data_IF_267376698140
#
_entry.id   IF_267376698140
#
_cell.length_a   1.000
_cell.length_b   1.000
_cell.length_c   1.000
_cell.angle_alpha   90.00
_cell.angle_beta   90.00
_cell.angle_gamma   90.00
#
_symmetry.space_group_name_H-M   'P 1'
#
loop_
_entity.id
_entity.type
_entity.pdbx_description
1 polymer ?
#
# COMPACT_ATOMS: atom_id res chain seq x y z
N UNK A 1 -11.04 -36.60 -23.94
CA UNK A 1 -9.98 -36.75 -23.50
C UNK A 1 -8.64 -35.63 -23.75
N UNK A 2 -8.29 -35.75 -25.15
CA UNK A 2 -7.19 -34.53 -25.75
C UNK A 2 -7.48 -33.63 -25.69
N UNK A 3 -8.76 -33.13 -25.84
CA UNK A 3 -9.31 -32.06 -25.93
C UNK A 3 -9.55 -31.27 -24.31
N UNK A 4 -9.64 -31.72 -23.02
CA UNK A 4 -9.22 -31.55 -21.83
C UNK A 4 -7.89 -31.42 -21.49
N UNK A 5 -7.14 -32.13 -22.28
CA UNK A 5 -5.69 -31.77 -21.98
C UNK A 5 -4.84 -30.35 -22.94
N UNK A 6 -5.52 -30.17 -23.83
CA UNK A 6 -5.45 -29.00 -24.66
C UNK A 6 -5.69 -27.57 -23.80
N UNK A 7 -7.51 -27.49 -23.41
CA UNK A 7 -7.60 -26.46 -22.56
C UNK A 7 -6.59 -26.08 -21.69
N UNK A 8 -6.41 -27.41 -20.57
CA UNK A 8 -5.16 -26.83 -19.41
C UNK A 8 -4.09 -26.55 -19.87
N UNK A 9 -3.90 -27.35 -21.45
CA UNK A 9 -2.14 -26.59 -21.80
C UNK A 9 -2.21 -25.01 -21.69
N UNK A 10 -3.61 -24.58 -22.48
CA UNK A 10 -3.77 -23.09 -22.78
C UNK A 10 -3.85 -22.10 -21.23
N UNK A 11 -4.99 -22.75 -20.51
CA UNK A 11 -4.99 -22.16 -19.50
C UNK A 11 -3.52 -21.52 -18.51
N UNK A 12 -2.80 -23.04 -18.54
CA UNK A 12 -1.33 -22.88 -18.10
C UNK A 12 -0.59 -21.69 -18.65
N UNK A 13 -0.75 -21.78 -19.98
CA UNK A 13 0.24 -20.45 -20.86
C UNK A 13 -0.38 -19.08 -20.40
N UNK A 14 -1.76 -19.04 -20.11
CA UNK A 14 -2.33 -17.89 -19.71
C UNK A 14 -1.85 -17.10 -18.06
N UNK A 15 -1.61 -18.50 -17.55
CA UNK A 15 -1.37 -17.80 -15.86
C UNK A 15 -0.11 -17.55 -16.10
N UNK A 16 0.71 -17.98 -16.51
CA UNK A 16 2.20 -17.64 -16.59
C UNK A 16 2.63 -16.65 -17.52
N UNK A 17 1.78 -16.53 -18.34
CA UNK A 17 1.80 -14.45 -18.71
C UNK A 17 1.62 -13.38 -17.78
N UNK A 18 0.23 -13.91 -17.09
CA UNK A 18 -0.63 -13.16 -15.97
C UNK A 18 0.56 -12.98 -14.76
N UNK A 19 0.94 -13.87 -14.70
CA UNK A 19 1.86 -13.65 -13.52
C UNK A 19 3.74 -13.08 -14.10
N UNK A 20 4.02 -13.04 -14.73
CA UNK A 20 4.99 -12.28 -15.51
C UNK A 20 5.06 -11.27 -15.36
N UNK A 21 3.76 -10.56 -16.38
CA UNK A 21 2.81 -8.79 -16.20
C UNK A 21 2.49 -8.33 -15.04
N UNK A 22 2.05 -9.29 -14.06
CA UNK A 22 1.97 -8.68 -12.70
C UNK A 22 3.13 -7.97 -11.73
N UNK A 23 4.10 -8.69 -12.04
CA UNK A 23 5.34 -8.51 -11.26
C UNK A 23 5.83 -7.27 -12.23
N UNK A 24 6.05 -7.02 -13.15
CA UNK A 24 6.82 -6.13 -14.23
C UNK A 24 5.93 -4.66 -13.89
N UNK A 25 4.48 -4.69 -14.01
CA UNK A 25 3.47 -3.43 -13.78
C UNK A 25 3.52 -3.30 -12.20
N UNK A 26 4.47 -4.11 -11.15
CA UNK A 26 4.66 -3.59 -9.78
C UNK A 26 5.39 -2.06 -9.81
N UNK A 27 5.18 -1.23 -10.46
CA UNK A 27 5.75 -0.10 -10.53
C UNK A 27 5.68 0.19 -8.86
N UNK A 28 6.68 0.83 -8.12
CA UNK A 28 6.85 1.71 -7.02
C UNK A 28 5.64 2.48 -7.36
N UNK A 29 4.84 2.68 -6.18
CA UNK A 29 3.51 3.21 -5.87
C UNK A 29 3.93 4.56 -5.32
N UNK A 30 4.25 5.37 -6.81
CA UNK A 30 4.63 6.77 -6.96
C UNK A 30 3.78 7.35 -6.67
N UNK A 31 3.59 8.47 -5.40
CA UNK A 31 2.42 9.18 -4.66
C UNK A 31 2.07 9.99 -5.96
N UNK A 32 1.12 10.50 -6.33
CA UNK A 32 0.34 11.50 -7.31
C UNK A 32 0.34 12.41 -6.92
N UNK A 33 0.56 12.40 -5.65
CA UNK A 33 0.50 13.69 -4.55
C UNK A 33 0.69 13.55 -3.21
N UNK A 34 1.62 14.50 -2.73
CA UNK A 34 1.95 14.44 -1.22
C UNK A 34 2.55 15.71 -0.94
N UNK A 35 1.37 16.11 0.19
CA UNK A 35 1.62 17.81 0.47
C UNK A 35 2.50 17.35 2.30
N UNK A 36 2.98 18.11 2.34
CA UNK A 36 3.42 18.36 4.05
C UNK A 36 2.87 19.60 4.65
N UNK A 37 1.75 19.45 5.56
CA UNK A 37 2.39 20.61 6.31
C UNK A 37 2.53 20.61 7.73
N UNK A 38 2.43 21.82 8.81
CA UNK A 38 3.00 21.99 9.80
C UNK A 38 2.17 20.53 11.29
N UNK A 39 0.98 19.91 10.93
CA UNK A 39 0.32 18.93 11.63
C UNK A 39 1.00 17.51 11.48
N UNK A 40 1.80 17.44 9.83
CA UNK A 40 2.11 16.28 9.38
C UNK A 40 2.07 16.04 7.75
N UNK A 41 2.22 14.77 7.12
CA UNK A 41 2.32 14.81 6.04
C UNK A 41 1.26 13.74 5.27
N UNK A 42 0.55 14.28 4.16
CA UNK A 42 0.22 13.00 3.66
C UNK A 42 0.35 13.17 2.14
N UNK A 43 0.19 11.62 1.43
CA UNK A 43 0.74 11.11 0.19
C UNK A 43 -0.50 10.58 -0.16
N UNK A 44 -1.15 10.45 -1.85
CA UNK A 44 -2.75 10.33 -2.51
C UNK A 44 -1.37 9.23 -3.60
N UNK A 45 -2.49 8.42 -3.91
CA UNK A 45 -2.01 7.76 -5.33
C UNK A 45 -3.14 6.84 -5.22
N UNK A 46 -3.04 5.91 -6.41
CA UNK A 46 -3.58 4.86 -7.17
C UNK A 46 -4.47 3.87 -6.38
N UNK A 47 -3.28 3.22 -5.17
CA UNK A 47 -3.77 2.37 -4.54
C UNK A 47 -3.85 2.99 -2.86
N UNK A 48 -4.38 3.96 -2.62
CA UNK A 48 -5.17 4.64 -1.51
C UNK A 48 -4.22 6.13 -0.89
N UNK A 49 -4.58 6.27 0.25
CA UNK A 49 -3.82 7.71 0.47
C UNK A 49 -3.03 7.30 1.96
N UNK A 50 -2.10 7.79 2.58
CA UNK A 50 -1.15 7.30 3.72
C UNK A 50 -1.44 9.06 4.39
N UNK A 51 -1.55 9.27 6.10
CA UNK A 51 -1.12 10.08 6.73
C UNK A 51 -0.59 10.30 7.82
N UNK A 52 0.18 10.80 7.79
CA UNK A 52 1.42 10.99 9.33
C UNK A 52 1.30 12.04 10.05
N UNK A 53 0.78 11.96 11.58
CA UNK A 53 0.39 13.69 12.14
C UNK A 53 1.63 13.56 12.72
N UNK A 54 1.89 14.53 13.64
CA UNK A 54 3.00 15.19 14.12
C UNK A 54 2.54 14.47 15.71
N UNK A 55 3.33 14.07 16.57
CA UNK A 55 2.97 13.57 17.67
C UNK A 55 2.45 14.76 18.76
N UNK A 56 1.61 14.83 19.51
CA UNK A 56 1.24 15.85 20.18
C UNK A 56 2.19 15.90 21.39
N UNK A 57 3.13 16.53 21.60
CA UNK A 57 3.72 16.83 23.02
C UNK A 57 2.67 17.02 24.12
N UNK A 58 2.20 15.79 25.04
CA UNK A 58 1.71 15.67 26.31
C UNK A 58 2.74 16.40 27.34
N UNK A 59 2.89 17.39 27.73
CA UNK A 59 3.88 17.66 29.14
C UNK A 59 3.09 16.57 30.22
N UNK A 60 4.04 16.29 30.73
CA UNK A 60 3.20 15.02 32.35
C UNK A 60 3.31 16.18 33.19
N UNK A 61 1.58 16.26 33.27
CA UNK A 61 1.10 16.57 34.85
C UNK A 61 1.34 16.07 36.12
N UNK A 62 2.24 16.54 36.81
CA UNK A 62 2.71 15.93 38.04
C UNK A 62 1.52 16.21 39.03
N UNK A 63 0.77 15.57 39.34
CA UNK A 63 -0.09 15.25 40.33
C UNK A 63 0.50 15.23 41.44
N UNK A 64 0.30 15.93 42.73
CA UNK A 64 0.81 16.46 43.86
C UNK A 64 -0.53 15.71 44.92
N UNK A 65 0.05 14.41 45.29
CA UNK A 65 -0.98 14.18 46.27
C UNK A 65 -0.58 14.85 47.58
N UNK A 66 -1.62 15.75 47.79
CA UNK A 66 -1.45 16.26 49.62
C UNK A 66 -2.12 14.78 50.32
N UNK A 67 -1.32 14.45 51.54
CA UNK A 67 -1.60 14.20 52.19
C UNK A 67 -1.47 15.06 53.40
#
# INVERSE_FOLDING_TARGET
MKKLLAAAGLAALVFAEFTTISIITAEPAEAAVCARGWRGAACVGPRGAVAVGRPVYRRPVRVYRRW
#
